data_IF_197681200767
#
_entry.id   IF_197681200767
#
_cell.length_a   1.000
_cell.length_b   1.000
_cell.length_c   1.000
_cell.angle_alpha   90.00
_cell.angle_beta   90.00
_cell.angle_gamma   90.00
#
_symmetry.space_group_name_H-M   'P 1'
#
loop_
_entity.id
_entity.type
_entity.pdbx_description
1 polymer ?
#
# COMPACT_ATOMS: atom_id res chain seq x y z
N UNK A 1 -14.44 11.70 13.29
CA UNK A 1 -14.52 10.82 12.23
C UNK A 1 -12.92 10.12 11.34
N UNK A 2 -12.45 10.05 10.14
CA UNK A 2 -11.33 9.03 10.43
C UNK A 2 -10.50 10.24 9.74
N UNK A 3 -8.95 9.45 9.79
CA UNK A 3 -7.69 10.50 9.57
C UNK A 3 -7.68 10.91 7.99
N UNK A 4 -7.31 12.27 7.98
CA UNK A 4 -6.64 12.98 6.64
C UNK A 4 -5.72 11.93 6.05
N UNK A 5 -5.74 12.26 4.96
CA UNK A 5 -4.40 11.44 3.93
C UNK A 5 -2.79 11.97 4.77
N UNK A 6 -2.97 13.14 4.90
CA UNK A 6 -1.31 13.67 5.92
C UNK A 6 -1.68 13.28 6.81
N UNK A 7 -2.68 12.47 7.68
CA UNK A 7 -2.25 12.35 9.35
C UNK A 7 -1.96 10.81 8.81
N UNK A 8 -2.55 10.19 7.74
CA UNK A 8 -2.02 8.94 7.61
C UNK A 8 -1.20 8.41 7.41
N UNK A 9 -0.86 9.35 6.40
CA UNK A 9 0.90 9.50 5.63
C UNK A 9 1.88 9.52 7.18
N UNK A 10 2.11 10.55 8.11
CA UNK A 10 2.40 10.39 8.90
C UNK A 10 2.99 9.31 10.25
N UNK A 11 1.65 8.63 10.06
CA UNK A 11 1.91 7.69 10.60
C UNK A 11 2.67 6.54 10.17
N UNK A 12 1.84 6.32 8.61
CA UNK A 12 2.93 5.29 8.12
C UNK A 12 4.49 6.03 8.04
N UNK A 13 4.31 6.71 8.17
CA UNK A 13 6.12 7.03 7.84
C UNK A 13 7.17 6.72 9.64
N UNK A 14 6.74 6.62 10.38
CA UNK A 14 6.37 6.68 12.14
C UNK A 14 6.93 5.16 11.77
N UNK A 15 5.75 4.31 11.87
CA UNK A 15 6.17 3.15 11.38
C UNK A 15 7.26 2.43 10.78
N UNK A 16 7.44 3.18 9.28
CA UNK A 16 8.53 2.50 8.52
C UNK A 16 9.93 3.37 9.67
N UNK A 17 9.84 4.45 9.87
CA UNK A 17 11.20 4.28 10.70
C UNK A 17 11.73 3.58 11.64
N UNK A 18 10.32 3.50 12.43
CA UNK A 18 10.52 2.16 13.47
C UNK A 18 11.11 1.24 13.13
N UNK A 19 10.74 0.27 12.03
CA UNK A 19 10.79 -0.77 11.32
C UNK A 19 12.11 -0.90 11.06
N UNK A 20 12.35 0.31 9.91
CA UNK A 20 14.33 0.31 9.53
C UNK A 20 14.81 0.70 10.57
N UNK A 21 14.75 0.72 12.02
CA UNK A 21 15.89 0.75 12.85
C UNK A 21 16.10 -0.09 13.87
N UNK A 22 15.13 -0.64 13.77
CA UNK A 22 14.84 -2.53 14.39
C UNK A 22 14.91 -3.25 13.45
N UNK A 23 15.01 -3.30 12.12
CA UNK A 23 15.98 -4.12 11.22
C UNK A 23 17.07 -4.37 10.66
N UNK A 24 17.69 -2.85 10.48
CA UNK A 24 18.70 -2.14 9.52
C UNK A 24 18.76 -2.68 8.68
N UNK A 25 17.42 -2.62 7.94
CA UNK A 25 17.41 -2.08 6.92
C UNK A 25 17.59 -0.85 5.64
N UNK A 26 18.35 -0.95 4.54
CA UNK A 26 18.52 0.44 3.69
C UNK A 26 17.60 0.32 2.90
N UNK A 27 16.80 1.93 3.04
CA UNK A 27 15.85 1.97 2.06
C UNK A 27 16.12 3.07 1.18
N UNK A 28 17.07 2.68 -0.21
CA UNK A 28 17.68 3.48 -0.88
C UNK A 28 16.26 3.84 -1.95
N UNK A 29 16.66 4.39 -3.30
CA UNK A 29 15.63 4.68 -3.98
C UNK A 29 14.82 3.60 -4.16
N UNK A 30 15.53 2.22 -4.91
CA UNK A 30 15.32 1.20 -5.54
C UNK A 30 14.26 0.25 -4.70
N UNK A 31 14.56 0.78 -2.94
CA UNK A 31 14.07 -0.16 -2.32
C UNK A 31 12.44 -0.19 -2.04
N UNK A 32 12.03 1.03 -2.60
CA UNK A 32 10.60 1.57 -2.30
C UNK A 32 9.95 1.18 -3.36
N UNK A 33 10.81 1.26 -4.80
CA UNK A 33 9.84 0.48 -5.61
C UNK A 33 9.92 -0.36 -5.69
N UNK A 34 10.79 -1.53 -5.31
CA UNK A 34 10.77 -3.05 -5.10
C UNK A 34 9.70 -3.38 -4.18
N UNK A 35 9.64 -2.54 -2.90
CA UNK A 35 8.59 -2.92 -2.27
C UNK A 35 7.12 -2.91 -2.86
N UNK A 36 6.79 -1.47 -3.85
CA UNK A 36 5.65 -1.30 -4.37
C UNK A 36 5.29 -2.42 -4.97
N UNK A 37 6.23 -3.46 -5.59
CA UNK A 37 6.20 -4.68 -6.59
C UNK A 37 5.98 -6.33 -5.57
N UNK A 38 6.92 -5.75 -4.80
CA UNK A 38 6.72 -6.92 -3.27
C UNK A 38 5.23 -7.06 -3.02
N UNK A 39 4.65 -6.24 -2.30
CA UNK A 39 3.11 -6.31 -1.65
C UNK A 39 2.19 -5.96 -2.97
N UNK A 40 2.16 -5.51 -3.70
CA UNK A 40 1.54 -5.95 -4.91
C UNK A 40 1.06 -7.14 -5.33
N UNK A 41 2.22 -8.22 -5.44
CA UNK A 41 2.67 -9.49 -6.08
C UNK A 41 2.06 -10.50 -4.32
N UNK A 42 2.15 -10.08 -3.49
CA UNK A 42 1.52 -10.41 -1.91
C UNK A 42 -0.01 -10.52 -2.08
N UNK A 43 -0.82 -8.64 -2.67
CA UNK A 43 -1.96 -8.97 -2.65
C UNK A 43 -2.50 -9.88 -4.05
N UNK A 44 -1.92 -10.04 -4.85
CA UNK A 44 -2.67 -10.85 -5.78
C UNK A 44 -2.40 -12.19 -5.42
N UNK A 45 -1.51 -12.66 -4.76
CA UNK A 45 -1.34 -14.16 -4.10
C UNK A 45 -3.00 -14.39 -3.24
N UNK A 46 -3.02 -13.40 -2.60
CA UNK A 46 -4.42 -13.64 -1.57
C UNK A 46 -5.65 -13.53 -2.42
N UNK A 47 -5.56 -12.71 -3.22
CA UNK A 47 -6.88 -12.64 -4.18
C UNK A 47 -7.20 -14.14 -4.23
N UNK A 48 -5.92 -14.74 -4.94
CA UNK A 48 -6.10 -15.65 -5.86
C UNK A 48 -6.51 -17.07 -4.78
N UNK A 49 -6.24 -17.17 -3.34
CA UNK A 49 -6.16 -17.83 -2.90
C UNK A 49 -7.77 -17.74 -2.61
N UNK A 50 -8.73 -16.94 -2.22
CA UNK A 50 -9.64 -17.11 -1.73
C UNK A 50 -10.20 -16.67 -2.59
N UNK A 51 -10.16 -16.80 -3.77
CA UNK A 51 -10.85 -17.11 -5.68
C UNK A 51 -10.52 -18.51 -5.60
N UNK A 52 -10.27 -19.38 -4.79
CA UNK A 52 -9.95 -20.74 -5.06
C UNK A 52 -9.01 -21.16 -6.40
N UNK A 53 -8.22 -20.15 -6.75
CA UNK A 53 -7.53 -20.67 -7.24
C UNK A 53 -5.79 -20.50 -6.67
N UNK A 54 -5.50 -20.46 -5.57
CA UNK A 54 -4.65 -20.46 -4.69
C UNK A 54 -4.57 -21.29 -3.66
N UNK A 55 -3.35 -21.75 -2.49
CA UNK A 55 -3.16 -23.26 -1.86
C UNK A 55 -3.87 -22.13 -0.66
N UNK A 56 -4.69 -23.24 -0.17
CA UNK A 56 -5.29 -22.44 1.57
C UNK A 56 -4.52 -22.64 2.72
N UNK A 57 -3.27 -23.42 2.82
CA UNK A 57 -2.70 -24.00 3.52
C UNK A 57 -3.27 -24.32 4.97
N UNK A 58 -4.67 -25.20 5.03
CA UNK A 58 -5.04 -25.03 6.00
C UNK A 58 -6.16 -23.42 7.26
N UNK A 59 -5.66 -22.79 5.98
CA UNK A 59 -6.65 -21.59 6.18
C UNK A 59 -7.86 -21.35 5.81
N UNK A 60 -8.66 -20.93 7.00
CA UNK A 60 -9.93 -20.71 6.61
C UNK A 60 -10.25 -19.95 5.99
N UNK A 61 -11.65 -19.81 5.18
CA UNK A 61 -11.87 -18.21 4.09
C UNK A 61 -11.89 -16.93 4.81
N UNK A 62 -12.04 -16.56 5.92
CA UNK A 62 -12.24 -15.59 7.05
C UNK A 62 -10.75 -15.31 7.12
N UNK A 63 -9.38 -16.41 7.46
CA UNK A 63 -8.49 -15.86 7.85
C UNK A 63 -8.02 -15.31 6.37
N UNK A 64 -8.35 -16.07 5.53
CA UNK A 64 -7.67 -15.36 3.85
C UNK A 64 -8.11 -14.11 3.21
N UNK A 65 -9.18 -13.77 3.87
CA UNK A 65 -10.30 -12.43 3.83
C UNK A 65 -9.23 -11.82 4.90
N UNK A 66 -8.96 -11.98 5.43
CA UNK A 66 -7.84 -10.60 6.80
C UNK A 66 -7.15 -10.79 6.17
N UNK A 67 -6.32 -11.76 5.35
CA UNK A 67 -4.48 -11.70 4.82
C UNK A 67 -4.81 -10.70 3.99
N UNK A 68 -6.05 -10.46 2.92
CA UNK A 68 -5.96 -9.85 1.43
C UNK A 68 -6.34 -8.16 2.19
N UNK A 69 -6.80 -7.92 3.17
CA UNK A 69 -7.11 -7.03 3.63
C UNK A 69 -5.74 -5.99 4.40
N UNK A 70 -5.09 -7.08 4.77
CA UNK A 70 -3.74 -6.55 5.54
C UNK A 70 -2.42 -6.32 3.64
N UNK A 71 -2.77 -7.06 2.97
CA UNK A 71 -1.96 -6.92 1.79
C UNK A 71 -1.88 -5.97 1.17
N UNK A 72 -3.57 -5.18 1.31
CA UNK A 72 -3.96 -3.84 1.15
C UNK A 72 -3.43 -3.12 1.56
N UNK A 73 -3.21 -3.17 3.07
CA UNK A 73 -2.93 -2.20 4.16
C UNK A 73 -1.69 -1.90 3.76
N UNK A 74 -0.88 -3.20 3.28
CA UNK A 74 0.58 -2.56 3.11
C UNK A 74 1.18 -2.28 1.53
N UNK A 75 0.71 -2.45 0.89
CA UNK A 75 0.83 -1.99 -0.66
C UNK A 75 0.47 -0.39 -0.51
N UNK A 76 -1.07 0.13 0.05
CA UNK A 76 -0.97 1.51 0.27
C UNK A 76 -0.32 2.05 1.00
N UNK A 77 0.41 1.58 2.05
CA UNK A 77 1.44 1.91 3.21
C UNK A 77 2.77 2.09 2.20
N UNK A 78 2.62 1.22 1.04
CA UNK A 78 4.53 1.55 0.04
C UNK A 78 3.92 2.91 -0.92
N UNK A 79 2.87 2.66 -1.15
CA UNK A 79 2.63 3.64 -2.53
C UNK A 79 2.93 5.31 -1.47
N UNK A 80 2.31 4.88 -0.20
CA UNK A 80 2.30 6.71 0.75
C UNK A 80 3.83 6.87 0.56
N UNK A 81 4.48 5.45 1.41
CA UNK A 81 5.94 6.00 1.33
C UNK A 81 7.08 6.22 0.25
N UNK A 82 6.78 5.65 -0.99
CA UNK A 82 7.23 6.33 -2.16
C UNK A 82 6.75 7.88 -2.65
N UNK A 83 5.94 8.15 -2.61
CA UNK A 83 5.41 9.11 -2.70
C UNK A 83 6.09 10.32 -1.48
N UNK A 84 5.90 9.98 -0.33
CA UNK A 84 7.13 10.64 0.77
C UNK A 84 8.63 10.81 0.30
N UNK A 85 9.09 9.62 0.37
CA UNK A 85 10.02 9.83 -0.55
C UNK A 85 10.60 10.86 -1.51
N UNK A 86 10.03 10.47 -2.28
CA UNK A 86 10.12 11.10 -3.55
C UNK A 86 9.75 12.59 -4.22
N UNK A 87 8.40 13.04 -3.00
CA UNK A 87 8.20 14.50 -2.78
C UNK A 87 7.34 14.30 -4.04
N UNK A 88 6.40 13.05 -3.72
CA UNK A 88 5.30 13.19 -4.95
C UNK A 88 3.79 13.67 -3.86
N UNK A 89 3.13 15.23 -4.19
CA UNK A 89 2.11 15.24 -3.93
C UNK A 89 0.92 14.35 -4.43
N UNK A 90 0.36 12.99 -3.29
CA UNK A 90 -0.39 12.59 -4.52
C UNK A 90 -1.59 12.84 -4.68
N UNK A 91 -2.14 13.85 -3.88
CA UNK A 91 -3.74 14.65 -4.01
C UNK A 91 -3.22 15.36 -5.08
N UNK A 92 -2.46 16.23 -5.50
CA UNK A 92 -2.34 17.08 -6.47
C UNK A 92 -1.95 16.14 -8.22
N UNK A 93 -1.33 15.19 -7.95
CA UNK A 93 -1.39 13.82 -8.92
C UNK A 93 -2.57 13.58 -9.38
N UNK A 94 -3.61 12.96 -8.22
CA UNK A 94 -4.77 12.83 -8.31
C UNK A 94 -5.82 13.46 -9.16
N UNK A 95 -5.80 15.44 -8.85
CA UNK A 95 -6.62 16.44 -8.86
C UNK A 95 -6.09 16.35 -11.05
N UNK A 96 -5.10 16.32 -11.04
CA UNK A 96 -4.84 16.59 -12.13
C UNK A 96 -4.85 15.29 -13.07
N UNK A 97 -4.31 14.05 -12.85
CA UNK A 97 -4.59 12.83 -13.66
C UNK A 97 -6.19 12.11 -13.43
N UNK A 98 -6.53 12.25 -12.38
CA UNK A 98 -7.75 11.50 -12.32
C UNK A 98 -9.26 12.26 -12.16
N UNK A 99 -9.11 13.51 -11.52
CA UNK A 99 -10.69 14.75 -10.84
C UNK A 99 -10.80 15.18 -11.73
N UNK A 100 -9.83 15.19 -13.18
CA UNK A 100 -10.09 16.61 -14.48
C UNK A 100 -10.98 15.39 -14.41
N UNK A 101 -11.49 13.94 -14.76
CA UNK A 101 -12.59 13.80 -15.80
C UNK A 101 -14.30 14.04 -14.89
N UNK A 102 -13.79 14.49 -13.36
CA UNK A 102 -15.06 14.78 -12.83
C UNK A 102 -15.84 15.97 -13.33
N UNK A 103 -15.59 16.85 -13.96
CA UNK A 103 -15.41 18.33 -14.79
C UNK A 103 -15.92 17.92 -15.79
N UNK A 104 -15.30 17.24 -16.51
CA UNK A 104 -16.16 16.53 -18.14
C UNK A 104 -17.28 15.98 -18.18
N UNK A 105 -18.16 15.99 -16.88
CA UNK A 105 -19.34 15.26 -16.96
C UNK A 105 -20.24 16.27 -16.77
N UNK A 106 -19.77 17.65 -16.34
CA UNK A 106 -20.79 18.88 -15.94
C UNK A 106 -20.89 18.89 -17.81
#
# INVERSE_FOLDING_TARGET
>A
MGATLGELAERIAQVSDIYAARTGVTRDDDWYALKLMEEAGELAAEHLRLSGRGRRNGNTQDEIAQAREDEVADLFAMVILYCHHNGIDIEAALERKWFKHLKATT
#
